data_IF_161665309924
#
_entry.id   IF_161665309924
#
_cell.length_a   1.000
_cell.length_b   1.000
_cell.length_c   1.000
_cell.angle_alpha   90.00
_cell.angle_beta   90.00
_cell.angle_gamma   90.00
#
_symmetry.space_group_name_H-M   'P 1'
#
loop_
_entity.id
_entity.type
_entity.pdbx_description
1 polymer ?
#
# COMPACT_ATOMS: atom_id res chain seq x y z
N UNK A 1 -70.25 -33.55 -1.84
CA UNK A 1 -69.18 -33.75 -0.91
C UNK A 1 -67.51 -33.70 -1.42
N UNK A 2 -66.59 -33.35 -0.96
CA UNK A 2 -66.42 -31.65 -0.96
C UNK A 2 -65.22 -31.13 -1.89
N UNK A 3 -65.20 -29.82 -2.00
CA UNK A 3 -64.66 -28.57 -2.84
C UNK A 3 -62.99 -29.43 -2.40
N UNK A 4 -61.76 -29.87 -3.11
CA UNK A 4 -60.44 -29.71 -3.11
C UNK A 4 -59.79 -28.51 -3.68
N UNK A 5 -60.57 -27.04 -3.90
CA UNK A 5 -60.15 -26.01 -4.03
C UNK A 5 -59.49 -25.06 -2.92
N UNK A 6 -59.11 -25.40 -1.62
CA UNK A 6 -58.57 -24.46 -0.71
C UNK A 6 -57.09 -24.75 -0.34
N UNK A 7 -56.78 -25.96 -1.05
CA UNK A 7 -54.68 -26.34 -0.57
C UNK A 7 -53.97 -25.63 -1.85
N UNK A 8 -54.54 -25.06 -3.05
CA UNK A 8 -53.36 -24.75 -4.02
C UNK A 8 -53.07 -23.31 -3.46
N UNK A 9 -53.95 -22.46 -3.32
CA UNK A 9 -53.79 -21.34 -2.48
C UNK A 9 -53.13 -20.67 -1.13
N UNK A 10 -53.34 -21.60 -0.50
CA UNK A 10 -52.62 -21.63 0.65
C UNK A 10 -51.16 -21.66 0.23
N UNK A 11 -50.79 -22.34 -0.98
CA UNK A 11 -48.99 -22.53 -1.15
C UNK A 11 -48.13 -21.19 -2.00
N UNK A 12 -49.14 -20.59 -2.43
CA UNK A 12 -48.91 -19.35 -2.94
C UNK A 12 -48.90 -17.84 -2.17
N UNK A 13 -49.25 -18.03 -1.14
CA UNK A 13 -49.43 -17.18 -0.03
C UNK A 13 -48.17 -17.22 0.93
N UNK A 14 -46.83 -17.93 0.87
CA UNK A 14 -46.29 -18.25 1.33
C UNK A 14 -44.94 -17.62 1.01
N UNK A 15 -44.97 -17.05 -0.27
CA UNK A 15 -43.90 -16.49 -1.14
C UNK A 15 -43.76 -15.43 -1.39
N UNK A 16 -44.52 -14.44 -0.62
CA UNK A 16 -44.23 -12.89 -0.42
C UNK A 16 -43.73 -12.23 1.00
N UNK A 17 -43.46 -13.38 1.96
CA UNK A 17 -42.63 -12.44 3.11
C UNK A 17 -41.29 -12.80 3.54
N UNK A 18 -40.47 -12.62 2.47
CA UNK A 18 -38.89 -12.43 2.40
C UNK A 18 -38.51 -11.26 1.85
N UNK A 19 -39.64 -10.25 2.34
CA UNK A 19 -38.61 -8.73 2.39
C UNK A 19 -37.53 -8.76 3.28
N UNK A 20 -36.20 -9.43 2.94
CA UNK A 20 -35.07 -9.03 3.33
C UNK A 20 -35.22 -7.59 3.76
N UNK A 21 -35.33 -7.40 4.82
CA UNK A 21 -35.02 -5.84 5.43
C UNK A 21 -33.36 -5.32 5.20
N UNK A 22 -33.65 -4.96 3.93
CA UNK A 22 -32.20 -4.44 3.72
C UNK A 22 -32.22 -3.49 5.22
N UNK A 23 -31.28 -4.21 5.94
CA UNK A 23 -30.86 -3.51 6.88
C UNK A 23 -30.38 -2.22 6.36
N UNK A 24 -31.00 -0.76 7.07
CA UNK A 24 -30.55 0.35 6.91
C UNK A 24 -30.09 0.74 8.15
N UNK A 25 -28.35 0.00 8.40
CA UNK A 25 -27.47 0.28 8.96
C UNK A 25 -26.80 1.71 8.54
N UNK A 26 -28.09 2.83 8.49
CA UNK A 26 -27.66 4.26 8.49
C UNK A 26 -26.94 3.85 10.02
N UNK A 27 -25.73 5.10 9.50
CA UNK A 27 -24.79 5.35 10.97
C UNK A 27 -26.01 6.20 11.85
N UNK A 28 -25.55 5.79 12.87
CA UNK A 28 -26.04 7.00 14.06
C UNK A 28 -26.53 8.71 13.57
N UNK A 29 -27.42 9.14 13.73
CA UNK A 29 -27.56 10.53 13.55
C UNK A 29 -26.42 11.71 13.65
N UNK A 30 -25.66 12.04 12.54
CA UNK A 30 -24.39 13.01 12.75
C UNK A 30 -23.05 11.57 12.69
N UNK A 31 -23.45 10.85 12.21
CA UNK A 31 -22.28 9.53 11.68
C UNK A 31 -22.84 9.60 9.79
N UNK A 32 -21.54 9.42 9.18
CA UNK A 32 -21.42 8.80 7.87
C UNK A 32 -20.72 7.44 7.91
N UNK A 33 -20.98 6.92 6.94
CA UNK A 33 -20.56 5.37 6.47
C UNK A 33 -19.36 5.34 5.97
N UNK A 34 -18.59 4.74 5.80
CA UNK A 34 -17.55 4.53 4.80
C UNK A 34 -17.30 3.16 4.69
N UNK A 35 -16.77 2.78 3.51
CA UNK A 35 -16.71 1.04 3.20
C UNK A 35 -15.45 0.72 1.94
N UNK A 36 -14.14 0.15 2.92
CA UNK A 36 -13.69 -0.62 1.97
C UNK A 36 -13.18 -1.66 1.56
N UNK A 37 -13.26 -2.69 3.34
CA UNK A 37 -13.50 -3.76 2.68
C UNK A 37 -14.19 -4.65 4.11
N UNK A 38 -15.45 -3.11 4.16
CA UNK A 38 -16.31 -3.67 5.75
C UNK A 38 -17.02 -1.91 6.02
N UNK A 39 -18.10 -1.41 6.16
CA UNK A 39 -18.64 -0.30 6.15
C UNK A 39 -18.44 -0.28 8.14
N UNK A 40 -17.57 0.76 8.50
CA UNK A 40 -17.81 1.49 9.64
C UNK A 40 -18.37 3.14 9.45
N UNK A 41 -19.15 3.32 10.80
CA UNK A 41 -19.78 4.43 11.11
C UNK A 41 -18.65 5.63 11.35
N UNK A 42 -18.56 6.62 11.18
CA UNK A 42 -17.54 7.60 11.27
C UNK A 42 -18.69 8.66 12.07
N UNK A 43 -18.12 9.63 12.91
CA UNK A 43 -18.72 10.95 12.65
C UNK A 43 -18.60 12.35 11.92
N UNK A 44 -19.67 12.35 11.12
CA UNK A 44 -20.02 13.29 10.03
C UNK A 44 -19.32 14.63 10.00
N UNK A 45 -18.79 14.74 11.21
CA UNK A 45 -18.07 16.15 11.66
C UNK A 45 -16.66 15.50 11.21
N UNK A 46 -16.32 14.79 10.89
CA UNK A 46 -14.86 13.99 9.90
C UNK A 46 -15.03 14.22 8.75
N UNK A 47 -16.48 14.28 8.29
CA UNK A 47 -16.42 14.08 7.37
C UNK A 47 -17.01 15.56 6.33
N UNK A 48 -17.57 16.47 7.35
CA UNK A 48 -18.28 17.46 7.02
C UNK A 48 -17.13 18.83 6.65
N UNK A 49 -16.19 19.06 7.05
CA UNK A 49 -14.70 19.92 7.36
C UNK A 49 -13.37 19.63 6.42
N UNK A 50 -13.87 19.38 5.36
CA UNK A 50 -12.71 18.23 4.35
C UNK A 50 -12.20 20.05 3.70
N UNK A 51 -11.55 21.03 3.98
CA UNK A 51 -9.98 20.85 2.95
C UNK A 51 -8.73 21.03 4.11
N UNK A 52 -9.36 20.89 5.22
CA UNK A 52 -7.66 20.75 5.98
C UNK A 52 -7.34 19.57 6.99
N UNK A 53 -8.65 18.91 6.91
CA UNK A 53 -8.52 17.96 7.90
C UNK A 53 -8.61 16.34 7.46
N UNK A 54 -8.41 16.26 6.32
CA UNK A 54 -8.12 15.21 5.68
C UNK A 54 -6.89 14.80 5.83
N UNK A 55 -5.36 15.65 6.26
CA UNK A 55 -4.09 15.35 6.47
C UNK A 55 -4.24 14.47 7.96
N UNK A 56 -4.89 15.27 8.50
CA UNK A 56 -5.14 14.15 10.29
C UNK A 56 -5.51 13.27 9.99
N UNK A 57 -6.14 12.40 8.87
CA UNK A 57 -6.66 11.20 9.29
C UNK A 57 -6.04 10.37 8.58
N UNK A 58 -5.15 11.24 6.85
CA UNK A 58 -4.47 10.42 5.93
C UNK A 58 -3.09 9.99 6.16
N UNK A 59 -2.53 10.93 6.74
CA UNK A 59 -0.99 10.56 7.65
C UNK A 59 -0.59 9.06 8.61
N UNK A 60 -1.79 9.23 9.52
CA UNK A 60 -1.80 8.13 10.84
C UNK A 60 -2.55 6.74 9.87
N UNK A 61 -3.47 7.19 9.10
CA UNK A 61 -3.59 5.78 8.11
C UNK A 61 -2.68 4.58 7.52
N UNK A 62 -1.70 5.67 6.70
CA UNK A 62 -0.72 5.55 6.01
C UNK A 62 0.56 5.03 6.56
N UNK A 63 0.89 5.61 7.97
CA UNK A 63 1.69 5.49 8.62
C UNK A 63 1.27 3.67 9.06
N UNK A 64 -0.03 3.71 9.88
CA UNK A 64 -0.65 2.36 10.42
C UNK A 64 -0.22 1.24 9.31
N UNK A 65 -0.90 2.00 8.20
CA UNK A 65 -0.74 0.59 6.82
C UNK A 65 0.78 0.27 6.30
N UNK A 66 1.71 0.89 6.11
CA UNK A 66 2.89 1.11 5.99
C UNK A 66 3.84 -0.16 7.08
N UNK A 67 3.07 -0.03 8.66
CA UNK A 67 4.10 -0.92 9.68
C UNK A 67 2.87 -2.65 9.36
N UNK A 68 1.83 -2.60 9.15
CA UNK A 68 1.11 -3.47 8.84
C UNK A 68 1.91 -4.27 7.44
N UNK A 69 2.09 -3.23 6.40
CA UNK A 69 2.57 -4.20 5.47
C UNK A 69 3.91 -4.60 5.47
N UNK A 70 4.68 -3.56 5.91
CA UNK A 70 6.37 -4.13 6.49
C UNK A 70 5.96 -5.09 7.36
N UNK A 71 4.81 -5.60 8.39
CA UNK A 71 5.03 -6.57 9.20
C UNK A 71 4.57 -7.92 8.53
N UNK A 72 3.54 -8.39 7.47
CA UNK A 72 3.37 -9.26 6.26
C UNK A 72 4.60 -9.70 5.50
N UNK A 73 5.34 -8.22 5.09
CA UNK A 73 6.22 -8.62 4.42
C UNK A 73 7.63 -9.24 4.88
N UNK A 74 7.95 -9.49 5.96
CA UNK A 74 8.77 -9.53 6.75
C UNK A 74 9.80 -10.67 7.03
N UNK A 75 8.60 -11.74 6.68
CA UNK A 75 8.94 -13.29 6.47
C UNK A 75 9.76 -13.59 5.23
N UNK A 76 10.56 -14.23 5.17
CA UNK A 76 11.48 -14.96 3.68
C UNK A 76 12.27 -13.88 2.93
N UNK A 77 12.69 -12.53 3.54
CA UNK A 77 13.56 -11.66 3.00
C UNK A 77 14.75 -11.83 3.26
N UNK A 78 15.36 -11.43 1.90
CA UNK A 78 16.95 -11.57 1.76
C UNK A 78 17.83 -9.95 1.90
N UNK A 79 19.26 -10.63 2.18
CA UNK A 79 19.95 -9.16 2.44
C UNK A 79 20.24 -8.61 0.85
N UNK A 80 20.53 -7.53 0.77
CA UNK A 80 20.89 -6.63 -0.58
C UNK A 80 22.06 -7.48 -1.69
N UNK A 81 21.89 -7.79 -3.00
CA UNK A 81 22.87 -8.70 -3.34
C UNK A 81 24.28 -8.06 -3.42
N UNK A 82 25.09 -9.12 -3.37
CA UNK A 82 26.56 -8.26 -2.87
C UNK A 82 27.22 -7.21 -4.04
N UNK A 83 26.96 -7.80 -5.28
CA UNK A 83 27.02 -7.16 -6.20
C UNK A 83 26.45 -5.97 -6.49
N UNK A 84 25.23 -5.93 -6.12
CA UNK A 84 24.57 -4.46 -5.96
C UNK A 84 25.12 -3.49 -4.82
N UNK A 85 25.50 -3.94 -3.90
CA UNK A 85 25.47 -3.59 -2.47
C UNK A 85 26.84 -2.81 -2.54
N UNK A 86 27.36 -3.64 -3.19
CA UNK A 86 29.07 -3.14 -3.57
C UNK A 86 29.12 -2.02 -4.16
N UNK A 87 28.41 -1.48 -5.55
CA UNK A 87 28.02 -0.86 -6.74
C UNK A 87 27.56 0.33 -5.98
N UNK A 88 26.48 0.26 -5.21
CA UNK A 88 26.05 1.42 -4.36
C UNK A 88 26.66 2.31 -3.02
N UNK A 89 27.48 1.51 -3.00
CA UNK A 89 28.81 1.96 -1.94
C UNK A 89 29.10 3.71 -1.88
N UNK A 90 28.46 3.92 -3.62
CA UNK A 90 29.04 4.85 -4.06
C UNK A 90 28.67 6.15 -3.99
N UNK A 91 26.86 5.88 -3.54
CA UNK A 91 25.93 7.20 -3.24
C UNK A 91 25.37 6.68 -1.83
N UNK A 92 25.51 5.06 -1.07
CA UNK A 92 24.53 5.69 0.30
C UNK A 92 25.43 5.05 1.36
N UNK A 93 25.17 5.32 2.01
CA UNK A 93 25.69 4.99 3.49
C UNK A 93 25.53 3.61 4.13
N UNK A 94 26.53 2.88 4.57
CA UNK A 94 26.55 1.72 4.58
C UNK A 94 25.59 1.48 5.59
N UNK A 95 25.21 2.35 6.41
CA UNK A 95 24.21 1.87 7.34
C UNK A 95 22.25 1.74 6.44
N UNK A 96 22.32 2.75 5.44
CA UNK A 96 21.16 2.81 4.59
C UNK A 96 21.20 1.11 4.10
N UNK A 97 22.18 1.01 3.47
CA UNK A 97 22.20 -0.25 2.82
C UNK A 97 22.10 -1.60 3.47
N UNK A 98 22.53 -1.48 4.82
CA UNK A 98 22.88 -2.71 5.74
C UNK A 98 21.19 -2.88 6.44
N UNK A 99 20.77 -2.01 6.51
CA UNK A 99 19.08 -1.96 7.33
C UNK A 99 18.45 -2.22 5.79
N UNK A 100 18.72 -2.16 4.66
CA UNK A 100 17.54 -2.43 3.78
C UNK A 100 17.84 -4.07 3.50
N UNK A 101 16.09 -4.45 3.10
CA UNK A 101 15.78 -6.02 3.04
C UNK A 101 14.83 -6.50 1.50
N UNK A 102 14.83 -7.25 1.22
CA UNK A 102 14.39 -7.06 -0.18
C UNK A 102 13.39 -8.42 -0.40
N UNK A 103 12.46 -8.69 -0.97
CA UNK A 103 12.01 -9.71 -1.46
C UNK A 103 11.45 -9.32 -2.76
N UNK A 104 11.48 -10.39 -3.49
CA UNK A 104 10.68 -10.75 -5.05
C UNK A 104 8.99 -11.22 -4.80
N UNK A 105 7.98 -10.21 -5.41
CA UNK A 105 6.78 -10.66 -5.14
C UNK A 105 6.25 -11.97 -6.17
N UNK A 106 5.59 -13.03 -5.11
CA UNK A 106 5.11 -14.72 -6.15
C UNK A 106 3.66 -14.14 -6.69
N UNK A 107 4.51 -13.95 -8.18
CA UNK A 107 3.18 -14.04 -8.94
C UNK A 107 1.48 -13.76 -8.23
N UNK A 108 1.21 -12.44 -8.14
CA UNK A 108 -0.16 -12.37 -7.58
C UNK A 108 -1.21 -12.79 -6.38
N UNK A 109 0.20 -13.47 -5.08
CA UNK A 109 -0.49 -12.66 -3.91
C UNK A 109 0.09 -11.72 -3.46
N UNK A 110 -0.76 -10.56 -4.09
CA UNK A 110 -0.24 -9.22 -3.46
C UNK A 110 -0.91 -9.48 -1.78
N UNK A 111 -0.93 -9.55 -0.95
CA UNK A 111 -1.45 -9.09 0.36
C UNK A 111 -2.29 -8.00 0.18
N UNK A 112 -3.27 -7.88 0.47
CA UNK A 112 -4.39 -6.50 0.03
C UNK A 112 -2.96 -5.26 0.61
N UNK A 113 -2.07 -5.54 1.80
CA UNK A 113 -1.43 -4.74 1.77
C UNK A 113 0.06 -4.02 0.54
N UNK A 114 -0.53 -4.63 -0.30
CA UNK A 114 0.44 -4.44 -1.85
C UNK A 114 -0.49 -4.16 -3.29
N UNK A 115 -1.68 -3.14 -2.63
CA UNK A 115 -2.57 -2.47 -3.68
C UNK A 115 -1.75 -1.39 -4.46
N UNK A 116 -0.68 -0.88 -4.07
CA UNK A 116 0.12 -0.44 -4.67
C UNK A 116 1.21 -0.83 -5.68
N UNK A 117 1.36 -1.95 -5.83
CA UNK A 117 2.06 -2.58 -6.88
C UNK A 117 1.07 -3.44 -8.43
N UNK A 118 -0.08 -2.78 -7.90
CA UNK A 118 -1.20 -3.11 -8.75
C UNK A 118 -0.99 -2.36 -10.29
N UNK A 119 -0.57 -1.67 -10.36
CA UNK A 119 0.46 -0.77 -10.97
C UNK A 119 1.51 -1.05 -11.92
N UNK A 120 1.46 -1.75 -13.43
CA UNK A 120 2.44 -2.56 -13.80
C UNK A 120 3.62 -1.31 -13.76
N UNK A 121 3.34 -0.04 -14.02
CA UNK A 121 5.03 0.70 -14.59
C UNK A 121 5.51 0.48 -13.06
N UNK A 122 5.26 0.60 -12.16
CA UNK A 122 5.73 0.26 -10.82
C UNK A 122 6.60 -0.67 -10.50
N UNK A 123 7.64 -0.82 -10.73
CA UNK A 123 9.15 -2.11 -10.72
C UNK A 123 9.56 -2.53 -9.04
N UNK A 124 9.37 -1.57 -8.44
CA UNK A 124 9.18 -2.17 -6.70
C UNK A 124 8.60 -0.95 -5.55
N UNK A 125 8.53 -1.07 -4.32
CA UNK A 125 8.12 -0.59 -3.35
C UNK A 125 8.47 -0.85 -2.56
N UNK A 126 9.04 0.68 -1.33
CA UNK A 126 9.69 0.33 -0.04
C UNK A 126 8.58 0.26 0.75
N UNK A 127 8.69 -0.91 1.62
CA UNK A 127 8.03 -0.75 3.23
C UNK A 127 8.94 -0.45 4.02
N UNK A 128 9.07 0.60 4.53
CA UNK A 128 10.02 1.02 5.90
C UNK A 128 11.63 0.15 5.14
N UNK A 129 11.96 -0.45 5.40
CA UNK A 129 13.45 -1.63 5.31
C UNK A 129 13.12 -1.97 4.31
N UNK A 130 12.16 -2.70 4.26
CA UNK A 130 11.89 -3.84 2.91
C UNK A 130 11.35 -3.66 1.73
N UNK A 131 12.10 -3.74 0.28
CA UNK A 131 11.80 -3.24 -0.89
C UNK A 131 11.16 -4.53 -1.46
N UNK A 132 10.08 -4.46 -1.57
CA UNK A 132 9.20 -5.38 -2.57
C UNK A 132 9.70 -4.96 -4.06
N UNK A 133 10.45 -6.04 -5.26
CA UNK A 133 10.50 -6.15 -6.47
C UNK A 133 9.54 -7.13 -6.90
N UNK A 134 8.85 -6.31 -8.21
CA UNK A 134 7.89 -6.75 -8.62
C UNK A 134 8.69 -8.41 -8.89
N UNK A 135 9.49 -8.21 -10.02
CA UNK A 135 10.34 -9.65 -10.81
C UNK A 135 11.65 -9.82 -10.34
N UNK A 136 12.05 -10.77 -10.18
CA UNK A 136 13.61 -11.24 -9.54
C UNK A 136 14.99 -10.42 -11.08
N UNK A 137 14.60 -9.93 -11.96
CA UNK A 137 15.42 -9.69 -12.82
C UNK A 137 15.76 -8.14 -12.23
N UNK A 138 14.43 -7.25 -11.69
CA UNK A 138 14.49 -5.98 -11.55
C UNK A 138 15.28 -5.89 -10.15
N UNK A 139 15.23 -6.96 -8.50
CA UNK A 139 15.93 -7.56 -8.08
C UNK A 139 17.44 -7.34 -8.49
N UNK A 140 17.90 -8.27 -9.06
CA UNK A 140 19.50 -8.47 -9.48
C UNK A 140 20.37 -7.86 -10.26
N UNK A 141 19.17 -7.14 -11.16
CA UNK A 141 20.07 -6.16 -11.97
C UNK A 141 19.78 -4.69 -12.42
N UNK A 142 18.98 -4.53 -11.74
CA UNK A 142 18.26 -2.97 -11.39
C UNK A 142 19.11 -2.09 -11.19
N UNK A 143 20.36 -1.54 -11.00
CA UNK A 143 21.18 -0.51 -9.76
C UNK A 143 20.63 0.17 -9.94
N UNK A 144 19.62 0.87 -10.90
CA UNK A 144 19.15 2.32 -10.43
C UNK A 144 17.35 2.46 -10.30
N UNK A 145 16.85 1.71 -10.14
CA UNK A 145 15.79 0.83 -9.08
C UNK A 145 15.94 0.73 -8.01
N UNK A 146 17.22 -0.07 -7.28
CA UNK A 146 17.42 -0.31 -6.26
C UNK A 146 17.83 1.14 -5.53
N UNK A 147 18.81 2.19 -6.54
CA UNK A 147 19.33 3.57 -5.70
C UNK A 147 17.63 4.77 -5.60
N UNK A 148 16.77 3.92 -6.13
CA UNK A 148 15.24 5.12 -5.79
C UNK A 148 14.95 4.35 -4.47
N UNK A 149 14.83 2.85 -4.32
CA UNK A 149 14.29 2.72 -3.71
C UNK A 149 14.94 3.28 -2.04
N UNK A 150 16.24 2.87 -2.16
CA UNK A 150 17.18 3.03 -0.93
C UNK A 150 16.84 4.97 -0.97
N UNK A 151 16.63 5.40 -1.64
CA UNK A 151 16.01 6.67 -1.12
C UNK A 151 15.00 6.63 -0.06
N UNK A 152 13.87 6.01 -0.28
CA UNK A 152 12.92 5.65 0.81
C UNK A 152 13.31 5.08 1.55
N UNK A 153 14.28 4.27 2.20
CA UNK A 153 14.56 3.56 3.08
C UNK A 153 15.38 4.86 3.92
N UNK A 154 16.56 5.20 3.28
CA UNK A 154 17.02 6.42 3.81
C UNK A 154 15.98 7.23 4.49
N UNK A 155 14.88 7.82 3.82
CA UNK A 155 13.88 8.47 3.99
C UNK A 155 13.26 8.12 5.58
N UNK A 156 12.66 7.16 5.65
CA UNK A 156 12.24 6.43 6.72
C UNK A 156 13.52 6.37 7.99
N UNK A 157 14.28 6.11 7.69
CA UNK A 157 15.43 6.18 8.89
C UNK A 157 15.54 7.67 9.17
N UNK A 158 15.26 8.52 8.78
CA UNK A 158 15.57 10.31 8.70
C UNK A 158 14.19 10.65 9.30
N UNK A 159 12.93 10.38 9.04
CA UNK A 159 12.12 11.04 9.38
C UNK A 159 11.07 10.34 9.99
N UNK A 160 11.39 8.60 10.34
CA UNK A 160 10.22 7.69 10.76
C UNK A 160 9.19 7.18 10.48
N UNK A 161 8.39 6.31 10.62
CA UNK A 161 7.28 6.50 9.70
C UNK A 161 5.92 7.16 9.54
N UNK A 162 5.60 7.97 10.81
CA UNK A 162 4.58 9.03 10.75
C UNK A 162 5.48 10.11 9.99
N UNK A 163 6.77 11.18 9.84
CA UNK A 163 7.27 12.02 9.27
C UNK A 163 7.21 11.49 7.62
N UNK A 164 7.59 9.84 7.35
CA UNK A 164 7.35 9.85 5.72
C UNK A 164 6.05 10.23 5.66
N UNK A 165 4.59 9.51 6.55
CA UNK A 165 3.73 9.20 6.04
C UNK A 165 2.77 10.86 5.95
N UNK A 166 3.75 11.79 7.13
CA UNK A 166 3.04 13.06 6.87
C UNK A 166 3.28 13.77 5.82
N UNK A 167 4.69 13.93 5.34
CA UNK A 167 4.85 14.35 3.88
C UNK A 167 4.89 13.77 3.20
N UNK A 168 4.36 12.75 3.09
CA UNK A 168 4.12 12.06 1.92
C UNK A 168 2.20 12.38 1.36
N UNK A 169 1.78 12.43 2.34
CA UNK A 169 -0.11 12.85 1.87
C UNK A 169 0.17 14.58 2.00
N UNK A 170 0.82 15.34 2.20
CA UNK A 170 1.10 16.29 1.72
C UNK A 170 1.88 16.87 0.48
N UNK A 171 2.69 16.24 0.10
CA UNK A 171 3.32 16.22 -1.01
C UNK A 171 4.20 14.99 -1.32
N UNK A 172 3.63 14.09 -2.10
CA UNK A 172 4.09 13.24 -2.53
C UNK A 172 5.44 13.29 -3.52
N UNK A 173 5.07 14.56 -4.47
CA UNK A 173 6.62 14.50 -5.14
C UNK A 173 7.53 15.08 -4.84
N UNK A 174 7.49 15.57 -3.73
CA UNK A 174 8.52 16.46 -2.22
C UNK A 174 9.38 15.14 -1.95
N UNK A 175 8.51 13.57 -1.47
CA UNK A 175 9.16 12.96 -1.20
C UNK A 175 9.61 11.60 -2.29
N UNK A 176 8.88 12.05 -3.51
CA UNK A 176 9.00 10.97 -4.82
C UNK A 176 10.49 11.51 -5.82
N UNK A 177 10.57 13.19 -5.67
CA UNK A 177 11.74 13.83 -6.80
C UNK A 177 13.09 13.22 -6.15
N UNK A 178 13.28 13.50 -5.04
CA UNK A 178 15.06 12.74 -4.58
C UNK A 178 14.95 11.66 -5.24
N UNK A 179 14.04 10.47 -5.06
CA UNK A 179 14.35 9.23 -5.46
C UNK A 179 14.32 9.01 -6.78
N UNK A 180 13.54 9.98 -7.68
CA UNK A 180 14.03 10.10 -9.18
C UNK A 180 15.26 10.27 -9.30
N UNK A 181 15.92 11.59 -8.69
CA UNK A 181 16.90 12.60 -9.01
C UNK A 181 18.56 11.48 -9.09
N UNK A 182 18.29 10.26 -7.79
CA UNK A 182 19.19 9.48 -7.62
C UNK A 182 19.09 8.09 -8.88
N UNK A 183 18.07 7.45 -8.97
CA UNK A 183 17.63 6.99 -9.92
C UNK A 183 18.30 7.48 -11.79
N UNK A 184 18.10 8.67 -11.61
CA UNK A 184 18.75 9.11 -13.04
C UNK A 184 20.42 9.41 -13.07
N UNK A 185 20.87 9.58 -11.91
CA UNK A 185 22.06 9.75 -11.82
C UNK A 185 22.75 8.66 -11.87
N UNK A 186 22.27 7.37 -11.23
CA UNK A 186 22.87 6.27 -10.97
C UNK A 186 22.58 5.67 -12.64
N UNK A 187 21.38 5.97 -13.37
CA UNK A 187 21.47 5.33 -14.88
C UNK A 187 22.17 6.18 -15.47
N UNK A 188 22.32 7.18 -15.50
CA UNK A 188 23.70 7.74 -16.05
C UNK A 188 25.28 7.06 -15.91
N UNK A 189 25.80 7.13 -14.48
CA UNK A 189 26.93 6.79 -14.35
C UNK A 189 27.30 5.14 -14.76
N UNK A 190 26.41 4.39 -14.66
CA UNK A 190 25.78 2.69 -15.19
C UNK A 190 26.27 2.88 -16.82
N UNK A 191 25.58 3.83 -17.70
CA UNK A 191 25.46 3.91 -19.09
C UNK A 191 28.00 4.03 -19.45
N UNK A 192 27.68 5.36 -18.55
CA UNK A 192 29.22 6.05 -18.80
C UNK A 192 30.22 4.99 -18.26
N UNK A 193 29.96 3.75 -17.34
CA UNK A 193 31.39 2.64 -16.82
C UNK A 193 30.84 2.06 -17.62
N UNK A 194 30.16 1.57 -19.01
CA UNK A 194 29.60 0.83 -19.43
C UNK A 194 30.37 0.64 -21.17
N UNK A 195 30.76 2.08 -21.13
CA UNK A 195 32.02 2.53 -22.58
C UNK A 195 33.92 2.15 -22.20
#
# INVERSE_FOLDING_TARGET
MPPIIPRLVALLLLCLTFETAARTDACPAGEKQVCLDGCICLPGQLLGTLPEDIHLVAAPALALWLTQARAEAAAGVQAIPAHIREQLLRWYDPGVLDAARYKVSDNGQFSTATAMLQNPDVGAVTLIDIILFRDAQSAEQNLALWAHELKHVQQFQQWGVDGFAQRYTQDFNAVEAPAYAIQAEVRRSVREGAD
#
